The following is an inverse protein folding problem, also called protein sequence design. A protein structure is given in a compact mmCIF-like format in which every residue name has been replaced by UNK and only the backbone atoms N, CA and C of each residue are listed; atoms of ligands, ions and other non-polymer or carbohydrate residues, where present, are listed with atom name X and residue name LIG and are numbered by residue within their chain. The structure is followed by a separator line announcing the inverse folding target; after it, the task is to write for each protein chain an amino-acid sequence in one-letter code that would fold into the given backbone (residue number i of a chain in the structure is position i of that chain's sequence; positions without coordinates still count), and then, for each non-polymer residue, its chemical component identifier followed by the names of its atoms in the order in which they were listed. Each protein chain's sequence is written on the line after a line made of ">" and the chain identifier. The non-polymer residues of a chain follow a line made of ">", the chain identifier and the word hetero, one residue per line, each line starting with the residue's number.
data_IF_215177882483
#
_entry.id   IF_215177882483
#
_cell.length_a   1.000
_cell.length_b   1.000
_cell.length_c   1.000
_cell.angle_alpha   90.00
_cell.angle_beta   90.00
_cell.angle_gamma   90.00
#
_symmetry.space_group_name_H-M   'P 1'
#
loop_
_entity.id
_entity.type
_entity.pdbx_description
1 polymer ?
#
# COMPACT_ATOMS: atom_id res chain seq x y z
N UNK A 1 -14.34 11.20 -18.78
CA UNK A 1 -13.16 11.48 -17.74
C UNK A 1 -13.74 12.05 -16.50
N UNK A 2 -14.41 12.91 -16.32
CA UNK A 2 -15.04 12.90 -15.12
C UNK A 2 -16.17 12.45 -14.61
N UNK A 3 -16.54 11.93 -15.11
CA UNK A 3 -18.07 10.73 -14.79
C UNK A 3 -16.95 9.44 -13.86
N UNK A 4 -16.19 8.98 -13.99
CA UNK A 4 -14.91 8.50 -13.80
C UNK A 4 -14.67 9.03 -12.14
N UNK A 5 -13.82 10.26 -12.45
CA UNK A 5 -13.22 10.06 -10.96
C UNK A 5 -14.68 10.95 -10.19
N UNK A 6 -15.96 11.28 -10.70
CA UNK A 6 -17.51 11.15 -9.93
C UNK A 6 -17.63 10.06 -9.17
N UNK A 7 -17.70 8.98 -9.97
CA UNK A 7 -17.59 7.84 -9.14
C UNK A 7 -16.95 7.20 -8.37
N UNK A 8 -15.13 7.21 -8.85
CA UNK A 8 -14.35 7.41 -7.56
C UNK A 8 -14.50 8.16 -6.72
N UNK A 9 -14.61 9.10 -6.35
CA UNK A 9 -14.76 10.28 -5.55
C UNK A 9 -16.13 9.40 -4.72
N UNK A 10 -18.17 9.42 -5.37
CA UNK A 10 -18.12 8.60 -4.35
C UNK A 10 -17.90 7.45 -3.62
N UNK A 11 -17.41 6.59 -4.33
CA UNK A 11 -17.01 5.53 -3.29
C UNK A 11 -16.36 5.85 -2.28
N UNK A 12 -15.11 7.16 -2.70
CA UNK A 12 -14.35 7.24 -1.28
C UNK A 12 -15.19 7.77 -0.38
N UNK A 13 -16.26 8.94 -0.64
CA UNK A 13 -17.05 9.25 0.58
C UNK A 13 -17.50 8.48 1.25
N UNK A 14 -18.30 7.69 0.44
CA UNK A 14 -19.11 6.73 0.77
C UNK A 14 -18.44 5.72 2.04
N UNK A 15 -17.21 5.48 1.69
CA UNK A 15 -16.23 4.74 2.56
C UNK A 15 -15.81 5.65 3.84
N UNK A 16 -15.25 6.93 3.91
CA UNK A 16 -15.08 7.72 4.45
C UNK A 16 -16.36 7.91 5.80
N UNK A 17 -17.36 7.70 5.77
CA UNK A 17 -18.86 7.65 6.58
C UNK A 17 -18.28 6.79 7.36
N UNK A 18 -17.79 5.63 6.98
CA UNK A 18 -17.49 4.85 7.97
C UNK A 18 -16.62 4.88 9.28
N UNK A 19 -15.99 6.45 8.72
CA UNK A 19 -15.03 6.75 9.71
C UNK A 19 -15.88 7.21 10.98
N UNK A 20 -15.56 6.86 12.43
CA UNK A 20 -15.85 6.86 13.82
C UNK A 20 -17.10 6.20 14.43
N UNK A 21 -17.67 5.16 13.67
CA UNK A 21 -18.94 4.43 14.12
C UNK A 21 -18.42 3.14 14.39
N UNK A 22 -16.73 2.99 14.46
CA UNK A 22 -15.99 1.56 15.28
C UNK A 22 -15.02 1.48 15.41
N UNK A 23 -14.47 2.02 16.52
CA UNK A 23 -13.10 2.71 17.31
C UNK A 23 -11.92 1.39 16.48
N UNK A 24 -12.50 0.01 16.88
CA UNK A 24 -11.56 -0.65 16.54
C UNK A 24 -11.34 -1.40 15.35
N UNK A 25 -11.83 -0.71 14.16
CA UNK A 25 -11.83 -0.71 13.01
C UNK A 25 -10.88 0.13 12.09
N UNK A 26 -11.57 1.72 13.08
CA UNK A 26 -10.43 2.88 12.69
C UNK A 26 -8.80 2.82 13.28
N UNK A 27 -9.31 2.12 13.86
CA UNK A 27 -7.43 1.82 14.63
C UNK A 27 -7.04 0.79 14.18
N UNK A 28 -7.42 -0.56 13.14
CA UNK A 28 -6.66 -1.43 12.78
C UNK A 28 -6.60 -0.25 10.78
N UNK A 29 -7.76 0.19 10.41
CA UNK A 29 -7.60 1.03 9.38
C UNK A 29 -5.75 1.85 9.75
N UNK A 30 -6.07 2.87 10.51
CA UNK A 30 -4.85 3.22 10.96
C UNK A 30 -3.39 2.81 10.78
N UNK A 31 -3.27 1.55 11.41
CA UNK A 31 -2.26 0.79 11.54
C UNK A 31 -1.46 0.77 10.30
N UNK A 32 -2.74 0.45 9.23
CA UNK A 32 -3.00 -0.24 7.68
C UNK A 32 -2.28 0.99 6.84
N UNK A 33 -2.71 2.04 7.50
CA UNK A 33 -2.42 3.14 6.47
C UNK A 33 -1.30 4.37 7.03
N UNK A 34 -0.74 3.58 7.99
CA UNK A 34 0.49 4.39 8.54
C UNK A 34 1.61 3.77 7.74
N UNK A 35 2.56 4.27 6.93
CA UNK A 35 3.48 4.22 6.53
C UNK A 35 4.53 3.86 6.78
N UNK A 36 4.87 3.51 7.93
CA UNK A 36 5.62 2.45 8.79
C UNK A 36 5.85 0.91 8.45
N UNK A 37 4.27 0.88 9.23
CA UNK A 37 3.72 -0.41 10.19
C UNK A 37 3.66 -1.37 9.12
N UNK A 38 3.02 -0.82 7.59
CA UNK A 38 2.82 -2.86 6.56
C UNK A 38 4.15 -2.87 6.13
N UNK A 39 4.91 -1.63 5.67
CA UNK A 39 6.47 -1.56 5.48
C UNK A 39 7.19 -2.57 6.04
N UNK A 40 7.43 -2.57 7.40
CA UNK A 40 7.84 -2.76 8.37
C UNK A 40 7.64 -4.45 8.85
N UNK A 41 6.36 -4.57 8.90
CA UNK A 41 5.74 -5.84 9.11
C UNK A 41 6.66 -6.52 7.78
N UNK A 42 6.41 -6.50 6.56
CA UNK A 42 6.89 -7.18 5.43
C UNK A 42 8.10 -7.39 5.82
N UNK A 43 8.90 -6.52 6.04
CA UNK A 43 10.06 -6.66 6.57
C UNK A 43 10.92 -7.35 7.35
N UNK A 44 10.04 -7.84 8.61
CA UNK A 44 10.43 -8.80 9.24
C UNK A 44 9.54 -10.29 9.00
N UNK A 45 8.83 -10.25 8.16
CA UNK A 45 8.05 -11.38 7.21
C UNK A 45 9.27 -12.01 6.63
N UNK A 46 9.81 -11.28 5.72
CA UNK A 46 10.96 -11.66 4.41
C UNK A 46 12.14 -11.85 5.25
N UNK A 47 12.49 -11.36 6.15
CA UNK A 47 13.67 -11.97 7.45
C UNK A 47 13.14 -12.99 8.06
N UNK A 48 12.07 -13.38 8.32
CA UNK A 48 11.34 -14.91 9.08
C UNK A 48 11.43 -15.90 7.79
N UNK A 49 10.91 -15.28 7.02
CA UNK A 49 10.66 -16.08 5.62
C UNK A 49 12.82 -16.69 5.16
N UNK A 50 13.28 -15.61 5.42
CA UNK A 50 14.96 -15.89 5.09
C UNK A 50 15.27 -17.40 5.68
N UNK A 51 15.40 -17.76 7.06
CA UNK A 51 15.70 -18.48 8.14
C UNK A 51 14.91 -19.37 8.52
N UNK A 52 13.40 -19.42 7.58
CA UNK A 52 12.91 -20.78 7.97
C UNK A 52 13.01 -21.75 6.89
N UNK A 53 12.76 -22.88 7.43
CA UNK A 53 12.77 -23.80 6.60
C UNK A 53 13.78 -25.37 7.09
N UNK A 54 12.88 -26.62 6.91
CA UNK A 54 13.40 -27.37 7.53
C UNK A 54 14.66 -28.48 7.65
N UNK A 55 15.07 -27.97 6.00
CA UNK A 55 16.14 -28.93 5.30
C UNK A 55 16.86 -27.33 4.52
N UNK A 56 18.17 -27.56 4.13
CA UNK A 56 18.39 -26.77 3.12
C UNK A 56 18.13 -26.41 1.93
N UNK A 57 17.04 -27.54 1.68
CA UNK A 57 16.49 -27.48 0.25
C UNK A 57 15.37 -26.59 0.15
N UNK A 58 14.41 -26.56 1.01
CA UNK A 58 13.18 -25.53 1.75
C UNK A 58 13.73 -24.00 1.56
N UNK A 59 15.50 -24.10 3.01
CA UNK A 59 15.27 -22.88 3.33
C UNK A 59 15.86 -21.72 1.75
N UNK A 60 16.46 -22.98 0.88
CA UNK A 60 17.25 -22.33 -0.20
C UNK A 60 15.87 -22.02 -1.09
N UNK A 61 14.42 -22.34 -1.36
CA UNK A 61 13.30 -21.85 -1.91
C UNK A 61 12.91 -20.58 -1.37
N UNK A 62 12.46 -20.58 0.05
CA UNK A 62 12.45 -18.98 0.97
C UNK A 62 13.26 -17.86 0.48
N UNK A 63 14.63 -18.23 0.80
CA UNK A 63 15.20 -17.56 0.03
C UNK A 63 15.70 -16.77 -0.86
N UNK A 64 15.16 -17.76 -2.28
CA UNK A 64 15.08 -17.27 -3.31
C UNK A 64 13.90 -16.40 -3.37
N UNK A 65 12.45 -16.89 -2.62
CA UNK A 65 11.23 -16.04 -3.14
C UNK A 65 11.76 -14.55 -1.78
N UNK A 66 12.28 -14.56 -1.24
CA UNK A 66 12.88 -13.41 -0.10
C UNK A 66 13.33 -12.49 -1.06
N UNK A 67 13.87 -13.36 -2.41
CA UNK A 67 15.13 -12.15 -3.13
C UNK A 67 14.28 -11.39 -4.37
N UNK A 68 12.98 -12.60 -4.57
CA UNK A 68 12.40 -11.77 -5.54
C UNK A 68 10.98 -10.95 -5.03
N UNK A 69 10.71 -11.50 -3.78
CA UNK A 69 10.14 -10.15 -3.42
C UNK A 69 10.75 -9.11 -3.53
N UNK A 70 12.09 -9.07 -3.25
CA UNK A 70 12.82 -7.41 -3.15
C UNK A 70 12.67 -7.06 -4.41
N UNK A 71 13.19 -8.06 -5.31
CA UNK A 71 13.67 -7.09 -6.51
C UNK A 71 12.10 -6.60 -7.36
N UNK A 72 11.25 -7.61 -7.18
CA UNK A 72 9.74 -6.82 -7.29
C UNK A 72 9.32 -6.01 -6.63
N UNK A 73 9.52 -5.53 -5.58
CA UNK A 73 9.30 -4.22 -4.90
C UNK A 73 10.59 -3.04 -5.28
N UNK A 74 11.50 -3.16 -5.72
CA UNK A 74 12.19 -2.33 -6.21
C UNK A 74 11.60 -1.92 -8.00
N UNK A 75 10.87 -2.94 -8.89
CA UNK A 75 10.25 -2.78 -10.46
C UNK A 75 9.16 -2.09 -9.87
N UNK A 76 8.24 -2.06 -8.77
CA UNK A 76 7.11 -1.73 -8.28
C UNK A 76 7.10 -0.31 -7.62
N UNK A 77 8.14 -0.04 -6.70
CA UNK A 77 8.42 1.63 -6.45
C UNK A 77 9.21 2.43 -7.63
N UNK A 78 10.25 1.53 -8.48
CA UNK A 78 10.24 2.37 -9.92
C UNK A 78 8.95 2.65 -10.63
N UNK A 79 8.07 1.48 -11.05
CA UNK A 79 7.08 1.89 -11.60
C UNK A 79 6.04 2.92 -11.14
N UNK A 80 6.34 2.97 -9.81
CA UNK A 80 5.29 4.09 -9.04
C UNK A 80 5.82 5.72 -9.22
N UNK A 81 7.39 5.64 -9.45
CA UNK A 81 8.22 6.53 -9.26
C UNK A 81 7.97 7.20 -10.88
N UNK A 82 8.04 6.21 -11.95
CA UNK A 82 7.87 6.98 -13.25
C UNK A 82 6.31 7.25 -13.46
N UNK A 83 5.32 6.89 -13.47
CA UNK A 83 4.17 7.41 -13.25
C UNK A 83 3.68 8.21 -12.46
N UNK A 84 4.35 8.38 -11.49
CA UNK A 84 4.25 9.88 -10.70
C UNK A 84 4.93 11.19 -10.71
N UNK A 85 5.53 10.91 -11.91
CA UNK A 85 6.29 11.06 -12.85
C UNK A 85 5.55 12.11 -14.47
N UNK A 86 5.02 11.08 -14.29
CA UNK A 86 4.36 11.49 -15.89
C UNK A 86 3.07 12.08 -15.88
N UNK A 87 2.35 11.80 -14.82
CA UNK A 87 0.90 11.70 -14.20
C UNK A 87 0.35 12.26 -13.15
N UNK A 88 0.21 13.98 -12.73
CA UNK A 88 -0.46 14.18 -11.67
C UNK A 88 -1.67 13.80 -11.75
N UNK A 89 -2.45 13.24 -10.30
CA UNK A 89 -3.52 13.28 -10.16
C UNK A 89 -3.66 13.48 -8.77
N UNK A 90 -4.97 14.79 -8.47
CA UNK A 90 -4.86 15.49 -7.00
C UNK A 90 -5.79 14.55 -6.33
N UNK A 91 -5.64 14.06 -5.31
CA UNK A 91 -5.92 13.36 -4.33
C UNK A 91 -7.60 14.09 -3.73
N UNK A 92 -8.43 12.72 -3.44
CA UNK A 92 -9.98 13.30 -3.18
C UNK A 92 -10.04 14.42 -2.25
N UNK A 93 -9.24 14.19 -0.81
CA UNK A 93 -9.40 15.03 0.12
C UNK A 93 -9.43 16.81 -0.36
N UNK A 94 -9.06 16.77 -1.89
CA UNK A 94 -9.22 18.50 -2.48
C UNK A 94 -10.22 18.84 -2.88
N UNK A 95 -11.45 17.75 -3.13
CA UNK A 95 -12.50 18.25 -3.78
C UNK A 95 -13.76 17.63 -2.46
N UNK A 96 -13.11 16.92 -1.86
CA UNK A 96 -14.28 16.13 -1.04
C UNK A 96 -14.16 16.21 0.52
N UNK A 97 -14.56 17.12 1.61
CA UNK A 97 -14.58 16.88 2.95
C UNK A 97 -14.86 15.98 2.86
N UNK A 98 -13.51 15.02 3.98
CA UNK A 98 -13.45 14.12 4.04
C UNK A 98 -12.43 13.71 5.43
N UNK A 99 -13.11 13.19 6.53
CA UNK A 99 -12.17 13.02 7.50
C UNK A 99 -11.00 11.81 7.56
N UNK A 100 -9.85 12.61 8.06
CA UNK A 100 -8.74 12.13 7.81
C UNK A 100 -8.14 11.56 9.26
N UNK A 101 -7.76 9.91 8.87
CA UNK A 101 -7.53 8.97 10.12
C UNK A 101 -5.56 9.28 10.25
N UNK A 102 -4.80 9.84 9.26
CA UNK A 102 -3.79 9.88 9.38
C UNK A 102 -3.08 11.23 9.13
N UNK A 103 -3.10 11.54 7.80
CA UNK A 103 -2.71 13.15 7.45
C UNK A 103 -2.82 13.05 5.72
N UNK A 104 -2.83 14.19 5.55
CA UNK A 104 -2.96 14.35 4.06
C UNK A 104 -1.76 14.60 3.22
N UNK A 105 -1.17 13.70 2.70
CA UNK A 105 -0.27 13.65 1.92
C UNK A 105 -0.44 14.31 0.25
N UNK A 106 1.08 14.93 0.11
CA UNK A 106 1.00 15.79 -0.89
C UNK A 106 2.09 15.42 -2.27
N UNK A 107 2.00 14.06 -1.84
CA UNK A 107 2.32 13.94 -3.48
C UNK A 107 0.89 13.17 -4.26
N UNK A 108 0.95 12.52 -5.84
CA UNK A 108 0.05 11.98 -6.21
C UNK A 108 -0.54 11.18 -5.92
N UNK A 109 -1.96 11.23 -6.31
CA UNK A 109 -2.48 10.21 -5.81
C UNK A 109 -3.25 8.57 -6.53
N UNK A 110 -2.28 8.84 -7.59
CA UNK A 110 -1.81 8.05 -8.58
C UNK A 110 -0.48 7.53 -9.13
N UNK A 111 -0.01 6.16 -9.09
CA UNK A 111 -0.54 5.23 -8.05
C UNK A 111 -0.59 4.90 -6.82
N UNK A 112 -1.58 4.60 -6.42
CA UNK A 112 -1.06 4.27 -4.90
C UNK A 112 0.09 3.58 -4.28
N UNK A 113 1.22 4.29 -3.47
CA UNK A 113 2.68 3.72 -3.23
C UNK A 113 2.29 3.05 -2.19
N UNK A 114 1.35 2.94 -1.32
CA UNK A 114 1.35 1.34 -0.70
C UNK A 114 1.21 0.52 -0.88
N UNK A 115 -0.09 0.30 -1.38
CA UNK A 115 -1.24 -1.01 -2.41
C UNK A 115 -0.11 -1.63 -3.45
N UNK A 116 1.03 -0.69 -4.33
CA UNK A 116 1.66 -1.01 -5.04
C UNK A 116 2.89 -2.33 -4.64
N UNK A 117 3.91 -1.43 -3.51
CA UNK A 117 4.75 -2.46 -2.42
C UNK A 117 3.76 -3.56 -1.65
N UNK A 118 2.51 -3.31 -1.31
CA UNK A 118 1.78 -4.81 -0.95
C UNK A 118 1.58 -5.61 -1.58
N UNK A 119 1.08 -5.38 -2.73
CA UNK A 119 0.35 -6.21 -3.77
C UNK A 119 2.36 -6.88 -4.87
N UNK A 120 3.25 -5.99 -4.99
CA UNK A 120 4.39 -6.31 -5.37
C UNK A 120 4.98 -7.63 -4.24
N UNK A 121 5.01 -7.32 -2.92
CA UNK A 121 5.59 -8.12 -2.11
C UNK A 121 4.72 -9.51 -2.14
N UNK A 122 3.06 -9.26 -1.64
CA UNK A 122 2.37 -10.55 -1.75
C UNK A 122 2.38 -11.47 -2.95
N UNK A 123 2.57 -11.14 -4.23
CA UNK A 123 2.57 -12.17 -5.33
C UNK A 123 4.10 -12.10 -5.81
N UNK A 124 5.07 -12.04 -5.49
CA UNK A 124 6.41 -12.19 -5.71
C UNK A 124 6.64 -14.04 -4.85
#
# INVERSE_FOLDING_TARGET
>A
METLLEFDGRIVVWLNGGIGRFAGLDWAAYLAVSDYFVPLAMCFWMLGLWFFGKDCQERGRNQKAVLAAAIALGFANLAVLLLDQAIFRGRPFTRFDLATLFYEPTDSSFPANPAAVAFAVATA
#
